data_IF_391502082209
#
_entry.id   IF_391502082209
#
_cell.length_a   1.000
_cell.length_b   1.000
_cell.length_c   1.000
_cell.angle_alpha   90.00
_cell.angle_beta   90.00
_cell.angle_gamma   90.00
#
_symmetry.space_group_name_H-M   'P 1'
#
loop_
_entity.id
_entity.type
_entity.pdbx_description
1 polymer ?
#
# COMPACT_ATOMS: atom_id res chain seq x y z
N UNK A 1 -17.96 14.67 16.11
CA UNK A 1 -17.17 13.73 15.59
C UNK A 1 -16.49 14.82 14.37
N UNK A 2 -14.95 14.43 14.60
CA UNK A 2 -14.09 14.74 13.42
C UNK A 2 -13.66 14.34 12.39
N UNK A 3 -13.29 15.20 10.90
CA UNK A 3 -12.36 14.20 9.99
C UNK A 3 -11.26 14.89 9.60
N UNK A 4 -9.90 14.45 9.29
CA UNK A 4 -9.05 14.73 8.58
C UNK A 4 -8.57 14.06 7.67
N UNK A 5 -7.90 14.31 6.68
CA UNK A 5 -7.36 13.53 5.60
C UNK A 5 -6.51 14.30 5.39
N UNK A 6 -4.78 13.39 5.60
CA UNK A 6 -3.30 13.94 5.70
C UNK A 6 -2.87 13.10 4.21
N UNK A 7 -2.39 13.10 3.66
CA UNK A 7 -1.60 12.51 2.21
C UNK A 7 0.15 12.81 2.73
N UNK A 8 0.23 11.46 2.02
CA UNK A 8 1.87 10.74 2.59
C UNK A 8 2.50 10.81 0.97
N UNK A 9 3.00 11.64 0.26
CA UNK A 9 4.01 11.67 -0.71
C UNK A 9 4.85 10.26 -0.84
N UNK A 10 5.53 9.11 -1.54
CA UNK A 10 5.96 8.37 -1.26
C UNK A 10 7.05 8.50 -3.05
N UNK A 11 8.61 7.97 -2.77
CA UNK A 11 9.20 7.96 -3.80
C UNK A 11 9.96 6.08 -3.52
N UNK A 12 9.27 5.15 -3.79
CA UNK A 12 9.80 3.77 -3.64
C UNK A 12 11.08 3.83 -4.36
N UNK A 13 12.16 3.10 -4.25
CA UNK A 13 13.38 2.64 -4.73
C UNK A 13 13.61 1.61 -6.32
N UNK A 14 12.50 0.62 -5.90
CA UNK A 14 12.46 -0.65 -6.33
C UNK A 14 11.53 -1.30 -6.14
N UNK A 15 10.77 -2.12 -7.38
CA UNK A 15 10.24 -2.96 -6.82
C UNK A 15 10.19 -3.65 -5.89
N UNK A 16 9.02 -3.61 -4.89
CA UNK A 16 9.37 -4.75 -3.24
C UNK A 16 10.50 -3.64 -2.93
N UNK A 17 10.11 -2.85 -2.78
CA UNK A 17 10.39 -1.57 -1.82
C UNK A 17 9.21 -1.48 -0.77
N UNK A 18 9.72 -1.76 0.78
CA UNK A 18 8.77 -1.74 1.62
C UNK A 18 9.59 -0.23 2.65
N UNK A 19 8.09 0.21 2.95
CA UNK A 19 8.08 1.78 3.28
C UNK A 19 7.44 1.59 4.78
N UNK A 20 7.99 1.67 6.06
CA UNK A 20 7.72 1.44 6.96
C UNK A 20 6.64 3.28 7.18
N UNK A 21 5.30 2.86 7.54
CA UNK A 21 4.36 4.18 7.65
C UNK A 21 3.78 4.02 9.16
N UNK A 22 4.44 3.58 9.97
CA UNK A 22 3.32 3.52 11.14
C UNK A 22 4.34 5.07 12.13
N UNK A 23 4.90 5.38 11.98
CA UNK A 23 5.17 6.78 12.36
C UNK A 23 4.84 7.91 12.02
N UNK A 24 4.19 8.12 10.63
CA UNK A 24 3.55 8.25 9.46
C UNK A 24 2.13 8.45 10.24
N UNK A 25 1.30 7.69 10.41
CA UNK A 25 0.26 7.13 10.84
C UNK A 25 -0.17 7.66 12.02
N UNK A 26 1.21 7.47 13.54
CA UNK A 26 0.89 7.98 14.59
C UNK A 26 1.05 9.47 14.62
N UNK A 27 1.66 10.38 13.63
CA UNK A 27 1.97 12.12 13.04
C UNK A 27 0.39 12.16 12.59
N UNK A 28 -0.41 11.29 11.68
CA UNK A 28 -1.42 11.98 11.33
C UNK A 28 -2.74 12.03 12.10
N UNK A 29 -2.52 10.92 13.40
CA UNK A 29 -3.42 10.76 14.06
C UNK A 29 -3.39 11.88 15.36
N UNK A 30 -2.17 11.75 15.78
CA UNK A 30 -1.92 13.14 16.83
C UNK A 30 -2.41 14.50 16.49
N UNK A 31 -1.89 14.75 15.05
CA UNK A 31 -1.90 16.67 14.29
C UNK A 31 -3.65 16.48 14.28
N UNK A 32 -4.41 15.32 14.30
CA UNK A 32 -5.70 15.23 13.87
C UNK A 32 -6.21 15.98 15.20
N UNK A 33 -5.80 15.85 16.26
CA UNK A 33 -6.31 16.13 17.53
C UNK A 33 -7.22 14.88 18.03
N UNK A 34 -7.48 13.83 17.74
CA UNK A 34 -8.42 13.00 17.32
C UNK A 34 -8.22 11.96 18.52
N UNK A 35 -8.89 11.93 19.94
CA UNK A 35 -8.16 10.36 20.69
C UNK A 35 -9.01 9.10 20.47
N UNK A 36 -10.31 9.36 19.88
CA UNK A 36 -11.06 8.33 19.99
C UNK A 36 -12.25 7.89 18.81
N UNK A 37 -11.56 6.82 18.55
CA UNK A 37 -11.64 6.91 16.56
C UNK A 37 -11.86 5.65 15.86
N UNK A 38 -10.99 6.46 14.44
CA UNK A 38 -10.50 5.23 13.43
C UNK A 38 -9.79 5.67 12.68
N UNK A 39 -8.27 5.70 11.86
CA UNK A 39 -8.21 5.99 10.84
C UNK A 39 -8.17 4.59 9.65
N UNK A 40 -8.42 5.28 8.64
CA UNK A 40 -8.54 4.59 7.43
C UNK A 40 -7.10 5.18 6.76
N UNK A 41 -6.33 4.30 6.60
CA UNK A 41 -5.20 4.17 5.22
C UNK A 41 -5.44 3.71 4.03
N UNK A 42 -5.24 4.31 3.16
CA UNK A 42 -5.75 4.15 1.85
C UNK A 42 -4.44 4.68 0.85
N UNK A 43 -4.53 3.44 -0.33
CA UNK A 43 -3.54 3.81 -1.19
C UNK A 43 -4.25 3.74 -2.76
N UNK A 44 -4.56 5.03 -3.16
CA UNK A 44 -5.00 4.89 -4.35
C UNK A 44 -5.17 4.36 -5.60
N UNK A 45 -3.78 3.54 -5.57
CA UNK A 45 -3.13 3.12 -6.68
C UNK A 45 -3.53 1.35 -7.17
N UNK A 46 -3.40 0.86 -8.17
CA UNK A 46 -3.54 -0.45 -8.72
C UNK A 46 -2.19 -1.53 -8.94
N UNK A 47 -1.28 -1.04 -8.10
CA UNK A 47 0.37 -1.76 -8.73
C UNK A 47 1.36 -1.23 -7.15
N UNK A 48 0.43 -1.16 -5.94
CA UNK A 48 1.33 -1.42 -5.21
C UNK A 48 -0.02 -1.85 -3.88
N UNK A 49 1.12 -1.78 -2.57
CA UNK A 49 -0.56 -2.39 -1.30
C UNK A 49 0.17 -1.91 -0.36
N UNK A 50 -0.74 -2.16 0.53
CA UNK A 50 -0.11 -1.81 2.37
C UNK A 50 -0.60 -3.14 2.68
N UNK A 51 0.16 -2.93 3.73
CA UNK A 51 0.30 -3.99 4.32
C UNK A 51 0.70 -3.67 6.51
N UNK A 52 -0.60 -4.87 6.98
CA UNK A 52 -0.32 -4.40 8.50
C UNK A 52 0.44 -5.92 8.77
N UNK A 53 1.72 -6.56 9.47
CA UNK A 53 2.10 -7.17 9.66
C UNK A 53 3.66 -6.73 10.42
N UNK A 54 4.39 -7.92 10.67
CA UNK A 54 5.75 -7.57 11.46
C UNK A 54 6.62 -7.20 11.17
N UNK A 55 7.47 -6.23 10.88
CA UNK A 55 8.89 -5.23 10.00
C UNK A 55 9.85 -5.93 10.42
N UNK A 56 10.07 -7.34 9.81
CA UNK A 56 11.20 -8.53 9.79
C UNK A 56 11.44 -8.75 8.85
N UNK A 57 13.19 -8.53 8.11
CA UNK A 57 13.59 -8.44 7.25
C UNK A 57 13.18 -9.89 6.70
N UNK A 58 13.28 -11.36 7.54
CA UNK A 58 13.20 -12.72 6.92
C UNK A 58 11.49 -13.01 6.53
N UNK A 59 10.38 -12.25 7.06
CA UNK A 59 9.01 -11.93 7.18
C UNK A 59 8.65 -11.49 5.64
N UNK A 60 9.45 -10.65 5.03
CA UNK A 60 9.60 -9.92 4.06
C UNK A 60 9.95 -10.32 3.08
N UNK A 61 11.13 -11.01 3.31
CA UNK A 61 12.04 -12.34 1.91
C UNK A 61 11.11 -13.32 1.36
N UNK A 62 10.41 -13.74 2.79
CA UNK A 62 9.65 -15.03 2.48
C UNK A 62 8.43 -14.56 1.92
N UNK A 63 7.81 -13.08 2.19
CA UNK A 63 6.27 -12.70 1.67
C UNK A 63 6.56 -12.38 -0.10
N UNK A 64 7.56 -11.72 -0.12
CA UNK A 64 8.08 -11.57 -1.69
C UNK A 64 8.87 -13.05 -2.21
N UNK A 65 9.36 -13.69 -2.21
CA UNK A 65 9.68 -15.16 -2.59
C UNK A 65 8.45 -15.64 -2.46
N UNK A 66 7.47 -16.11 -2.19
CA UNK A 66 5.88 -16.80 -1.48
C UNK A 66 4.88 -15.69 -3.11
N UNK A 67 4.91 -14.84 -2.61
CA UNK A 67 4.41 -14.00 -3.85
C UNK A 67 4.64 -13.98 -5.20
N UNK A 68 6.05 -13.81 -5.61
CA UNK A 68 6.76 -14.61 -6.98
C UNK A 68 6.50 -15.81 -7.42
N UNK A 69 6.11 -16.59 -6.04
CA UNK A 69 5.45 -17.93 -6.51
C UNK A 69 4.65 -18.32 -7.02
N UNK A 70 3.24 -17.40 -6.29
CA UNK A 70 1.93 -17.58 -6.55
C UNK A 70 1.50 -16.70 -8.10
N UNK A 71 2.35 -15.57 -8.27
CA UNK A 71 2.45 -14.69 -9.29
C UNK A 71 3.46 -14.77 -10.39
N UNK A 72 4.15 -15.22 -10.95
CA UNK A 72 5.08 -14.95 -10.88
C UNK A 72 5.33 -13.88 -12.81
N UNK A 73 7.03 -13.29 -12.27
CA UNK A 73 6.99 -11.92 -13.03
C UNK A 73 7.41 -12.29 -14.59
N UNK A 74 7.60 -13.58 -15.12
CA UNK A 74 8.37 -14.30 -16.27
C UNK A 74 6.99 -14.75 -17.03
N UNK A 75 5.41 -14.99 -16.47
CA UNK A 75 4.79 -15.47 -17.71
C UNK A 75 3.75 -14.51 -18.17
N UNK A 76 3.70 -14.83 -19.48
CA UNK A 76 2.13 -14.00 -20.56
C UNK A 76 1.19 -13.48 -19.12
N UNK A 77 1.21 -11.95 -19.56
CA UNK A 77 -0.34 -10.95 -18.83
C UNK A 77 -0.99 -10.58 -19.58
N UNK A 78 -2.26 -10.97 -20.42
CA UNK A 78 -3.66 -10.60 -20.53
C UNK A 78 -3.44 -8.57 -21.52
N UNK A 79 -3.03 -8.44 -20.01
CA UNK A 79 -2.77 -7.16 -19.69
C UNK A 79 -1.87 -6.21 -20.65
N UNK A 80 -0.42 -6.90 -20.29
CA UNK A 80 0.86 -6.79 -21.28
C UNK A 80 0.90 -7.01 -23.19
N UNK A 81 -0.15 -7.52 -23.01
CA UNK A 81 -0.67 -7.46 -24.78
C UNK A 81 -1.23 -6.18 -25.28
N UNK A 82 -0.45 -5.03 -25.91
CA UNK A 82 -0.92 -3.50 -25.90
C UNK A 82 -1.41 -3.77 -27.44
N UNK A 83 -1.35 -5.21 -28.36
CA UNK A 83 -2.17 -5.06 -29.76
C UNK A 83 -3.55 -5.58 -29.09
N UNK A 84 -3.95 -6.22 -28.50
CA UNK A 84 -5.17 -6.11 -27.82
C UNK A 84 -5.86 -5.82 -26.99
N UNK A 85 -5.43 -4.88 -26.52
CA UNK A 85 -5.73 -4.10 -24.94
C UNK A 85 -5.70 -2.86 -25.90
N UNK A 86 -7.55 -2.59 -25.17
CA UNK A 86 -8.15 -1.24 -25.69
C UNK A 86 -8.44 -0.19 -24.66
N UNK A 87 -8.46 -0.50 -23.63
CA UNK A 87 -8.96 0.29 -22.70
C UNK A 87 -7.85 1.08 -21.46
N UNK A 88 -8.01 2.05 -20.91
CA UNK A 88 -7.10 2.55 -20.03
C UNK A 88 -5.66 2.51 -20.62
N UNK A 89 -5.38 3.24 -21.97
CA UNK A 89 -3.92 3.02 -22.64
C UNK A 89 -3.73 4.67 -22.60
N UNK A 90 -3.08 4.82 -21.64
CA UNK A 90 -2.27 6.39 -21.73
C UNK A 90 -1.16 6.32 -22.79
N UNK A 91 -1.34 7.89 -23.32
CA UNK A 91 -0.92 8.12 -24.91
C UNK A 91 1.10 7.44 -25.02
N UNK A 92 1.40 7.66 -23.88
CA UNK A 92 3.07 7.58 -24.25
C UNK A 92 3.33 6.83 -23.05
N UNK A 93 3.65 5.36 -22.97
CA UNK A 93 4.31 5.00 -22.19
C UNK A 93 4.32 3.62 -21.27
N UNK A 94 2.71 3.24 -21.93
CA UNK A 94 2.38 1.67 -21.19
C UNK A 94 3.59 0.90 -21.30
N UNK A 95 3.98 0.55 -20.09
CA UNK A 95 5.10 -0.59 -19.44
C UNK A 95 4.21 -1.93 -19.19
N UNK A 96 5.03 -3.21 -19.40
CA UNK A 96 4.59 -4.53 -18.90
C UNK A 96 4.53 -4.64 -17.48
N UNK A 97 2.92 -4.38 -17.19
CA UNK A 97 3.05 -4.84 -15.46
C UNK A 97 1.44 -5.40 -14.95
N UNK A 98 1.01 -6.34 -15.69
CA UNK A 98 0.01 -7.18 -15.31
C UNK A 98 0.37 -8.02 -14.35
N UNK A 99 1.48 -8.69 -14.03
CA UNK A 99 1.84 -9.36 -12.83
C UNK A 99 1.82 -8.15 -11.52
N UNK A 100 1.72 -7.22 -11.17
CA UNK A 100 1.62 -5.99 -10.64
C UNK A 100 0.39 -5.90 -10.45
N UNK A 101 -0.61 -5.57 -10.82
CA UNK A 101 -2.26 -6.07 -10.71
C UNK A 101 -2.62 -7.07 -10.37
N UNK A 102 -2.48 -8.46 -10.80
CA UNK A 102 -2.61 -9.31 -10.68
C UNK A 102 -2.35 -9.60 -9.05
N UNK A 103 -0.73 -9.20 -8.36
CA UNK A 103 -0.32 -9.24 -7.26
C UNK A 103 -1.18 -8.68 -6.29
N UNK A 104 -1.71 -7.05 -6.55
CA UNK A 104 -2.58 -6.08 -5.78
C UNK A 104 -3.77 -6.65 -5.60
N UNK A 105 -4.30 -7.22 -6.56
CA UNK A 105 -5.37 -8.18 -6.57
C UNK A 105 -5.91 -9.35 -5.67
N UNK A 106 -4.66 -10.21 -5.87
CA UNK A 106 -4.59 -11.32 -4.65
C UNK A 106 -4.53 -10.99 -3.52
N UNK A 107 -3.74 -10.02 -3.33
CA UNK A 107 -3.25 -9.35 -1.95
C UNK A 107 -4.50 -8.26 -1.52
N UNK A 108 -5.48 -7.78 -2.54
CA UNK A 108 -6.31 -7.14 -1.92
C UNK A 108 -6.31 -5.75 -0.79
N UNK A 109 -5.12 -5.84 -0.94
CA UNK A 109 -5.10 -5.00 0.30
C UNK A 109 -3.92 -2.98 -0.01
N UNK A 110 -6.00 -2.60 -0.61
CA UNK A 110 -5.66 -1.04 -1.05
C UNK A 110 -6.22 -0.15 0.29
N UNK A 111 -6.19 -0.77 1.38
CA UNK A 111 -7.16 -0.02 2.76
C UNK A 111 -6.72 -0.96 3.72
N UNK A 112 -6.77 -0.38 4.80
CA UNK A 112 -6.64 -1.03 6.50
C UNK A 112 -7.59 0.13 7.23
N UNK A 113 -8.56 0.11 8.05
CA UNK A 113 -9.04 0.43 9.01
C UNK A 113 -8.08 0.03 10.40
N UNK A 114 -7.95 1.07 10.84
CA UNK A 114 -7.08 0.96 12.71
C UNK A 114 -8.05 1.90 13.33
N UNK A 115 -8.49 0.60 14.13
CA UNK A 115 -9.11 1.96 15.97
C UNK A 115 -8.20 2.77 16.40
N UNK A 116 -8.41 3.94 17.00
CA UNK A 116 -7.94 4.94 16.85
C UNK A 116 -8.22 5.13 18.95
N UNK A 117 -7.40 4.96 20.08
CA UNK A 117 -7.83 5.25 21.46
C UNK A 117 -6.64 5.62 21.82
N UNK A 118 -6.73 6.66 23.12
CA UNK A 118 -6.03 7.43 23.63
C UNK A 118 -4.85 7.83 22.46
N UNK A 119 -5.55 8.71 21.31
CA UNK A 119 -4.74 8.99 20.46
C UNK A 119 -3.30 8.56 20.02
N UNK A 120 -3.41 7.05 19.87
CA UNK A 120 -3.14 5.97 19.25
C UNK A 120 -3.54 5.09 18.63
N UNK A 121 -3.05 4.96 17.25
CA UNK A 121 -3.46 3.76 16.58
C UNK A 121 -3.27 2.34 17.61
N UNK A 122 -4.35 1.92 17.51
CA UNK A 122 -4.42 0.25 18.30
C UNK A 122 -3.56 -0.77 17.69
N UNK A 123 -2.55 -1.16 17.06
CA UNK A 123 -1.81 -1.76 16.93
C UNK A 123 -1.04 -2.85 17.77
N UNK A 124 -0.92 -3.98 17.33
CA UNK A 124 -0.55 -4.80 18.24
C UNK A 124 1.32 -4.94 17.88
N UNK A 125 1.98 -5.54 19.24
CA UNK A 125 3.19 -5.42 19.24
C UNK A 125 3.90 -5.11 17.97
N UNK A 126 3.53 -5.92 17.56
CA UNK A 126 4.67 -6.69 16.29
C UNK A 126 3.94 -5.85 14.81
N UNK A 127 2.76 -5.59 14.88
CA UNK A 127 2.18 -4.32 13.50
C UNK A 127 2.81 -3.63 13.43
N UNK A 128 3.49 -3.26 12.22
CA UNK A 128 3.69 -2.37 11.28
C UNK A 128 2.83 -1.76 10.23
N UNK A 129 2.10 -0.51 9.93
CA UNK A 129 1.74 -0.34 8.13
C UNK A 129 2.94 0.04 7.84
N UNK A 130 2.94 -0.70 7.02
CA UNK A 130 3.79 -0.91 5.71
C UNK A 130 3.11 -0.76 4.40
N UNK A 131 4.02 0.12 3.41
CA UNK A 131 3.78 0.22 1.78
C UNK A 131 4.65 -0.73 1.03
N UNK A 132 4.17 -1.34 -0.27
CA UNK A 132 4.80 -2.35 -0.91
C UNK A 132 4.86 -2.08 -1.84
N UNK A 133 5.88 -1.48 -3.22
CA UNK A 133 5.88 -1.68 -4.59
C UNK A 133 5.85 -2.95 -4.94
N UNK A 134 5.12 -2.75 -6.01
CA UNK A 134 4.63 -4.30 -6.37
C UNK A 134 5.04 -4.09 -8.20
N UNK A 135 5.13 -3.19 -8.92
CA UNK A 135 5.53 -2.74 -9.94
C UNK A 135 7.27 -1.84 -10.04
N UNK A 136 7.43 -1.17 -11.14
CA UNK A 136 8.75 -0.90 -11.02
C UNK A 136 8.37 0.84 -10.60
N UNK A 137 9.60 1.26 -9.95
CA UNK A 137 9.21 2.33 -9.09
C UNK A 137 8.21 3.78 -9.75
N UNK A 138 7.45 4.10 -8.91
CA UNK A 138 6.87 5.19 -9.17
C UNK A 138 6.58 6.53 -7.79
N UNK A 139 6.70 7.14 -7.92
CA UNK A 139 6.01 8.47 -7.84
C UNK A 139 4.42 8.13 -7.10
N UNK A 140 4.57 7.92 -5.53
CA UNK A 140 2.88 7.17 -5.02
C UNK A 140 2.42 7.86 -3.46
N UNK A 141 1.41 7.70 -3.16
CA UNK A 141 0.90 8.61 -2.43
C UNK A 141 -0.04 7.63 -1.54
N UNK A 142 -0.12 7.50 -0.01
CA UNK A 142 -1.04 6.83 0.47
C UNK A 142 -1.70 8.37 1.77
N UNK A 143 -3.27 7.95 1.37
CA UNK A 143 -4.31 8.94 2.39
C UNK A 143 -3.98 8.35 3.96
N UNK A 144 -4.00 9.12 4.75
CA UNK A 144 -4.95 8.66 6.05
C UNK A 144 -5.91 9.29 6.36
N UNK A 145 -6.75 8.86 6.58
CA UNK A 145 -8.50 9.39 7.04
C UNK A 145 -8.64 9.21 8.66
N UNK A 146 -8.60 10.04 9.63
CA UNK A 146 -8.54 10.00 11.01
C UNK A 146 -10.44 10.49 11.12
N UNK A 147 -10.86 9.61 11.89
CA UNK A 147 -12.51 10.29 12.29
C UNK A 147 -12.49 9.95 13.32
N UNK A 148 -13.44 10.46 14.41
CA UNK A 148 -13.68 10.63 15.63
C UNK A 148 -14.28 11.46 16.62
N UNK A 149 -13.72 11.28 17.54
CA UNK A 149 -13.66 12.64 18.71
C UNK A 149 -12.63 12.89 19.37
#
# INVERSE_FOLDING_TARGET
>A
MKSITTTIDLSPASRFSYIDLTDELRRAIKDSGITDGMVVAFCPHTTCALLVNEWEQGAMDDFRLRLLQLVPDDVEYAHDDLFRRSQNLEENHERPNGQAHVKQMVLSATSHAIPVGAGEPLLGRWQRLMFVELDDPKDRRVLFHVFGT
#
